data_IF_327699150357
#
_entry.id   IF_327699150357
#
_cell.length_a   1.000
_cell.length_b   1.000
_cell.length_c   1.000
_cell.angle_alpha   90.00
_cell.angle_beta   90.00
_cell.angle_gamma   90.00
#
_symmetry.space_group_name_H-M   'P 1'
#
loop_
_entity.id
_entity.type
_entity.pdbx_description
1 polymer ?
#
# COMPACT_ATOMS: atom_id res chain seq x y z
N UNK A 1 4.08 3.40 -18.98
CA UNK A 1 2.67 2.43 -18.25
C UNK A 1 1.81 2.51 -17.78
N UNK A 2 2.05 3.29 -16.47
CA UNK A 2 1.25 2.88 -15.17
C UNK A 2 -0.08 4.69 -15.56
N UNK A 3 0.83 5.62 -16.03
CA UNK A 3 -0.25 6.92 -16.38
C UNK A 3 -0.95 6.12 -17.92
N UNK A 4 -0.32 5.72 -18.65
CA UNK A 4 -0.83 5.05 -19.81
C UNK A 4 -1.70 3.66 -19.70
N UNK A 5 -1.81 3.30 -18.65
CA UNK A 5 -2.70 2.28 -18.36
C UNK A 5 -2.45 0.68 -19.26
N UNK A 6 -0.90 1.03 -19.65
CA UNK A 6 -0.83 -0.36 -20.72
C UNK A 6 -0.25 -1.33 -19.19
N UNK A 7 -0.15 -2.61 -19.90
CA UNK A 7 0.88 -3.68 -19.70
C UNK A 7 2.05 -3.49 -19.07
N UNK A 8 2.04 -3.79 -17.94
CA UNK A 8 3.57 -3.45 -17.08
C UNK A 8 4.95 -4.59 -17.67
N UNK A 9 5.86 -4.41 -18.75
CA UNK A 9 6.58 -5.49 -19.54
C UNK A 9 7.03 -6.12 -18.71
N UNK A 10 7.83 -7.42 -19.12
CA UNK A 10 8.62 -8.04 -18.57
C UNK A 10 10.02 -7.86 -17.96
N UNK A 11 10.35 -8.57 -17.19
CA UNK A 11 11.41 -8.47 -16.30
C UNK A 11 12.77 -8.19 -17.29
N UNK A 12 12.82 -8.66 -18.54
CA UNK A 12 13.62 -8.57 -19.70
C UNK A 12 14.13 -7.17 -20.61
N UNK A 13 12.79 -6.53 -20.11
CA UNK A 13 12.52 -5.53 -20.73
C UNK A 13 13.43 -4.41 -20.00
N UNK A 14 13.82 -4.65 -18.87
CA UNK A 14 14.79 -3.15 -17.68
C UNK A 14 15.83 -3.94 -17.61
N UNK A 15 16.58 -4.56 -18.58
CA UNK A 15 18.15 -5.14 -17.31
C UNK A 15 19.03 -3.82 -17.50
N UNK A 16 18.80 -2.65 -17.63
CA UNK A 16 19.21 -1.93 -17.18
C UNK A 16 18.89 -1.09 -16.10
N UNK A 17 19.85 -0.80 -14.77
CA UNK A 17 19.60 -0.69 -13.40
C UNK A 17 18.94 0.74 -12.95
N UNK A 18 18.13 1.44 -13.93
CA UNK A 18 18.14 2.77 -13.62
C UNK A 18 16.80 2.61 -13.03
N UNK A 19 15.98 1.75 -12.81
CA UNK A 19 14.39 2.00 -12.36
C UNK A 19 14.12 1.94 -10.91
N UNK A 20 15.01 1.83 -10.10
CA UNK A 20 14.56 2.02 -8.88
C UNK A 20 13.49 3.64 -8.32
N UNK A 21 13.94 4.68 -9.28
CA UNK A 21 13.29 5.70 -9.03
C UNK A 21 11.63 6.13 -9.42
N UNK A 22 11.34 5.71 -10.61
CA UNK A 22 10.37 5.95 -11.91
C UNK A 22 9.14 5.11 -11.21
N UNK A 23 8.94 4.55 -10.11
CA UNK A 23 7.48 3.74 -9.59
C UNK A 23 7.05 2.44 -10.91
N UNK A 24 7.67 2.14 -11.65
CA UNK A 24 7.95 0.83 -12.76
C UNK A 24 8.05 -0.05 -11.66
N UNK A 25 9.64 0.60 -11.26
CA UNK A 25 10.16 -1.04 -10.83
C UNK A 25 9.90 -1.39 -9.46
N UNK A 26 9.46 -0.44 -8.82
CA UNK A 26 8.39 -0.87 -7.09
C UNK A 26 7.29 -1.73 -7.84
N UNK A 27 6.38 -1.40 -9.03
CA UNK A 27 5.70 -2.29 -9.18
C UNK A 27 5.98 -3.47 -9.71
N UNK A 28 6.90 -3.67 -10.35
CA UNK A 28 7.01 -4.76 -10.82
C UNK A 28 7.97 -5.50 -9.43
N UNK A 29 8.79 -5.12 -9.10
CA UNK A 29 9.14 -5.74 -7.61
C UNK A 29 7.87 -6.35 -6.61
N UNK A 30 6.94 -5.54 -6.37
CA UNK A 30 5.82 -6.13 -5.45
C UNK A 30 4.82 -7.41 -6.49
N UNK A 31 4.78 -7.36 -7.85
CA UNK A 31 4.19 -8.29 -8.49
C UNK A 31 4.52 -9.64 -8.60
N UNK A 32 6.47 -9.04 -8.27
CA UNK A 32 7.22 -10.66 -8.01
C UNK A 32 7.53 -10.97 -7.24
N UNK A 33 7.21 -10.27 -5.68
CA UNK A 33 7.15 -10.47 -4.33
C UNK A 33 5.78 -11.15 -3.87
N UNK A 34 4.69 -10.64 -4.48
CA UNK A 34 3.31 -11.13 -4.37
C UNK A 34 3.52 -12.71 -4.86
N UNK A 35 3.81 -12.87 -5.81
CA UNK A 35 3.99 -13.96 -6.82
C UNK A 35 4.41 -15.24 -5.79
N UNK A 36 5.56 -15.12 -5.28
CA UNK A 36 6.36 -15.63 -4.30
C UNK A 36 5.49 -15.75 -3.31
N UNK A 37 4.67 -14.72 -2.28
CA UNK A 37 4.28 -14.97 -1.24
C UNK A 37 2.61 -15.44 -0.84
N UNK A 38 2.34 -15.30 -1.95
CA UNK A 38 0.69 -15.78 -2.14
C UNK A 38 0.85 -17.77 -1.76
N UNK A 39 2.14 -18.12 -2.34
CA UNK A 39 2.15 -19.46 -2.43
C UNK A 39 1.76 -20.51 -0.76
N UNK A 40 2.33 -19.20 0.23
CA UNK A 40 2.24 -19.60 1.43
C UNK A 40 1.57 -18.62 2.17
N UNK A 41 0.15 -18.05 1.69
CA UNK A 41 -0.67 -17.69 2.12
C UNK A 41 -1.36 -18.17 3.29
N UNK A 42 -1.52 -18.37 4.35
CA UNK A 42 -2.85 -18.84 5.14
C UNK A 42 -3.79 -19.27 4.29
N UNK A 43 -4.98 -20.22 4.21
CA UNK A 43 -6.10 -20.37 4.36
C UNK A 43 -7.32 -19.52 5.23
N UNK A 44 -6.85 -19.92 6.41
CA UNK A 44 -7.61 -18.55 7.56
C UNK A 44 -7.05 -17.97 8.45
N UNK A 45 -7.19 -16.74 8.64
CA UNK A 45 -6.90 -16.29 9.83
C UNK A 45 -8.01 -15.64 10.43
N UNK A 46 -7.61 -14.70 12.01
CA UNK A 46 -8.45 -14.36 12.75
C UNK A 46 -9.37 -13.20 12.13
N UNK A 47 -10.57 -13.01 12.13
CA UNK A 47 -11.19 -11.78 11.62
C UNK A 47 -10.76 -10.48 11.63
N UNK A 48 -10.06 -10.01 10.69
CA UNK A 48 -9.67 -8.43 10.30
C UNK A 48 -9.81 -7.90 8.54
N UNK A 49 -10.06 -6.67 9.15
CA UNK A 49 -10.50 -5.75 8.45
C UNK A 49 -9.69 -4.62 8.03
N UNK A 50 -8.63 -4.86 6.70
CA UNK A 50 -7.26 -3.78 6.43
C UNK A 50 -7.46 -3.05 5.20
N UNK A 51 -7.80 -1.59 5.60
CA UNK A 51 -7.66 -0.41 4.27
C UNK A 51 -6.23 -0.57 3.84
N UNK A 52 -5.80 -1.51 3.09
CA UNK A 52 -4.33 -0.43 2.20
C UNK A 52 -4.31 0.74 2.04
N UNK A 53 -3.76 1.24 1.82
CA UNK A 53 -3.52 2.99 1.63
C UNK A 53 -2.22 2.50 0.47
N UNK A 54 -2.22 3.67 -0.78
CA UNK A 54 -1.36 3.73 -1.34
C UNK A 54 -2.14 5.02 -2.14
N UNK A 55 -0.92 5.44 -3.48
CA UNK A 55 -1.08 6.35 -4.02
C UNK A 55 -1.96 5.95 -5.20
N UNK A 56 -2.71 7.21 -5.70
CA UNK A 56 -4.15 6.71 -7.03
C UNK A 56 -3.07 6.38 -8.28
N UNK A 57 -2.14 5.93 -8.39
CA UNK A 57 -1.11 5.62 -9.74
C UNK A 57 -1.11 4.08 -8.90
N UNK A 58 -0.62 3.38 -8.10
CA UNK A 58 -0.92 1.88 -7.57
C UNK A 58 -2.30 0.97 -7.52
N UNK A 59 -2.97 2.15 -7.29
CA UNK A 59 -4.48 1.62 -6.83
C UNK A 59 -5.06 0.37 -7.86
N UNK A 60 -4.92 0.67 -9.49
CA UNK A 60 -5.00 -0.15 -10.33
C UNK A 60 -4.77 -1.42 -10.47
N UNK A 61 -3.08 -1.60 -10.20
CA UNK A 61 -2.46 -2.89 -9.84
C UNK A 61 -2.97 -3.58 -8.59
N UNK A 62 -2.96 -2.57 -7.54
CA UNK A 62 -3.07 -3.36 -6.26
C UNK A 62 -4.53 -4.29 -6.29
N UNK A 63 -5.93 -3.44 -6.93
CA UNK A 63 -6.93 -4.12 -6.82
C UNK A 63 -6.61 -5.58 -7.68
N UNK A 64 -5.99 -5.37 -8.89
CA UNK A 64 -6.34 -6.45 -10.08
C UNK A 64 -4.99 -7.43 -9.31
N UNK A 65 -4.33 -7.38 -8.41
CA UNK A 65 -3.34 -8.34 -8.37
C UNK A 65 -3.31 -9.02 -6.47
N UNK A 66 -3.49 -7.67 -6.11
CA UNK A 66 -3.56 -8.12 -4.46
C UNK A 66 -4.83 -8.96 -4.05
N UNK A 67 -6.12 -8.43 -4.70
CA UNK A 67 -7.54 -8.49 -3.77
C UNK A 67 -7.90 -9.98 -4.51
N UNK A 68 -7.29 -10.43 -5.67
CA UNK A 68 -7.64 -12.22 -6.62
C UNK A 68 -6.53 -12.99 -5.42
N UNK A 69 -5.44 -12.32 -5.33
CA UNK A 69 -4.54 -13.54 -4.36
C UNK A 69 -5.26 -13.60 -2.56
N UNK A 70 -5.86 -12.89 -2.14
CA UNK A 70 -5.91 -12.92 -0.94
C UNK A 70 -7.57 -13.44 -0.96
N UNK A 71 -8.53 -13.46 -1.78
CA UNK A 71 -9.85 -14.18 -1.95
C UNK A 71 -9.87 -14.90 -1.67
N UNK A 72 -8.95 -16.23 -1.39
CA UNK A 72 -9.10 -17.38 -0.58
C UNK A 72 -8.71 -17.12 0.79
N UNK A 73 -8.44 -16.26 2.07
CA UNK A 73 -7.81 -15.99 2.86
C UNK A 73 -9.42 -16.14 3.63
N UNK A 74 -9.56 -17.14 4.25
CA UNK A 74 -10.79 -16.96 5.35
C UNK A 74 -10.52 -15.97 6.28
N UNK A 75 -11.74 -15.01 7.00
CA UNK A 75 -11.21 -14.10 7.72
C UNK A 75 -10.81 -12.41 7.61
N UNK A 76 -10.08 -12.24 6.29
CA UNK A 76 -9.53 -11.54 6.15
C UNK A 76 -10.61 -10.86 4.80
N UNK A 77 -10.66 -9.47 5.20
CA UNK A 77 -11.13 -8.63 4.11
C UNK A 77 -10.54 -7.43 4.19
N UNK A 78 -10.00 -6.92 2.60
CA UNK A 78 -9.11 -5.83 2.01
C UNK A 78 -9.82 -5.07 1.22
N UNK A 79 -9.51 -3.76 1.64
CA UNK A 79 -9.79 -2.77 0.41
C UNK A 79 -8.78 -2.05 -0.12
N UNK A 80 -8.50 -1.11 -1.06
CA UNK A 80 -7.46 -0.71 -1.62
C UNK A 80 -8.01 1.03 -1.45
N UNK A 81 -7.43 1.62 -0.69
CA UNK A 81 -7.97 2.91 -0.33
C UNK A 81 -6.73 3.72 -1.02
N UNK A 82 -7.20 4.21 -2.19
CA UNK A 82 -6.17 5.10 -3.20
C UNK A 82 -6.34 6.70 -2.38
N UNK A 83 -5.03 7.45 -1.97
CA UNK A 83 -5.09 8.69 -1.34
C UNK A 83 -4.49 9.66 -2.59
N UNK A 84 -5.24 10.97 -2.63
CA UNK A 84 -4.73 11.80 -3.27
C UNK A 84 -3.46 12.80 -2.40
N UNK A 85 -2.52 12.79 -2.98
CA UNK A 85 -1.59 13.90 -2.56
C UNK A 85 -2.62 14.79 -2.88
N UNK A 86 -2.58 15.90 -1.56
CA UNK A 86 -3.12 17.73 -1.60
C UNK A 86 -1.63 18.09 -1.07
N UNK A 87 -0.78 17.97 0.08
CA UNK A 87 0.19 18.15 0.31
C UNK A 87 1.10 18.72 -0.66
N UNK A 88 1.66 17.87 -1.93
CA UNK A 88 2.29 18.42 -2.74
C UNK A 88 2.02 18.58 -4.07
N UNK A 89 0.55 18.44 -3.73
CA UNK A 89 -0.52 18.27 -5.46
C UNK A 89 -0.96 17.03 -5.92
N UNK A 90 -1.95 16.99 -6.57
CA UNK A 90 -2.59 15.73 -7.09
C UNK A 90 -1.87 14.72 -8.26
N UNK A 91 -1.26 15.92 -8.92
CA UNK A 91 0.21 14.87 -9.84
C UNK A 91 0.97 14.22 -9.25
N UNK A 92 1.69 14.34 -8.22
CA UNK A 92 2.15 13.36 -7.12
C UNK A 92 1.05 12.52 -7.20
N UNK A 93 1.71 11.23 -7.19
CA UNK A 93 0.85 9.97 -7.22
C UNK A 93 1.71 8.73 -6.53
N UNK A 94 2.64 8.87 -6.22
CA UNK A 94 3.12 7.58 -5.70
C UNK A 94 2.85 8.12 -4.50
N UNK A 95 2.92 6.68 -3.57
CA UNK A 95 2.51 6.59 -1.80
C UNK A 95 3.24 7.14 -1.00
N UNK A 96 5.23 6.89 -1.10
CA UNK A 96 6.28 7.51 -0.73
C UNK A 96 6.02 8.76 -0.14
N UNK A 97 5.14 10.08 -1.07
CA UNK A 97 4.92 11.47 -0.61
C UNK A 97 3.58 11.58 -0.34
N UNK A 98 2.76 10.66 0.66
CA UNK A 98 1.77 10.81 1.06
C UNK A 98 2.19 11.32 3.00
N UNK A 99 0.74 11.93 3.05
CA UNK A 99 1.39 12.97 4.41
C UNK A 99 0.38 11.90 5.26
N UNK A 100 0.58 12.04 6.79
CA UNK A 100 -0.46 12.02 7.69
C UNK A 100 -1.58 12.87 7.38
N UNK A 101 -1.58 13.91 7.12
CA UNK A 101 -3.03 14.88 6.96
C UNK A 101 -3.89 13.66 5.98
N UNK A 102 -3.14 13.56 4.94
CA UNK A 102 -3.63 13.03 3.86
C UNK A 102 -4.55 11.76 3.53
N UNK A 103 -3.51 10.50 4.57
CA UNK A 103 -4.15 9.62 4.68
C UNK A 103 -5.42 9.38 5.74
N UNK A 104 -5.34 10.46 6.75
CA UNK A 104 -6.02 10.20 7.71
C UNK A 104 -7.40 10.92 7.64
N UNK A 105 -7.46 11.84 6.34
CA UNK A 105 -8.60 12.28 5.92
C UNK A 105 -9.78 10.97 5.09
N UNK A 106 -8.54 10.03 4.46
CA UNK A 106 -9.25 9.48 3.61
C UNK A 106 -9.90 7.90 4.45
N UNK A 107 -8.75 7.78 5.72
CA UNK A 107 -9.08 7.17 7.07
C UNK A 107 -10.52 7.38 7.48
N UNK A 108 -10.86 8.70 7.51
CA UNK A 108 -12.25 9.27 8.31
C UNK A 108 -13.68 8.62 7.75
N UNK A 109 -13.12 7.87 6.52
CA UNK A 109 -14.54 8.03 5.60
C UNK A 109 -14.70 6.04 5.56
N UNK A 110 -13.65 5.67 6.22
CA UNK A 110 -13.85 4.23 6.57
C UNK A 110 -14.37 3.80 7.89
N UNK A 111 -15.53 2.46 7.54
CA UNK A 111 -16.33 2.10 8.81
C UNK A 111 -15.50 1.63 9.78
N UNK A 112 -16.30 1.21 10.92
CA UNK A 112 -15.82 0.81 11.95
C UNK A 112 -15.00 -0.65 11.62
N UNK A 113 -14.17 -0.39 12.49
CA UNK A 113 -13.47 -2.03 12.70
C UNK A 113 -12.28 -2.19 11.36
N UNK A 114 -12.12 -1.12 10.46
CA UNK A 114 -10.88 -0.99 9.83
C UNK A 114 -9.78 -0.62 10.32
N UNK A 115 -8.60 -1.44 10.13
CA UNK A 115 -7.45 -1.03 10.33
C UNK A 115 -6.20 -0.34 9.16
N UNK A 116 -5.71 0.41 9.30
CA UNK A 116 -4.85 1.64 8.35
C UNK A 116 -3.79 0.07 8.35
N UNK A 117 -2.98 0.24 6.74
CA UNK A 117 -1.91 -0.06 6.04
C UNK A 117 -1.24 0.44 5.36
N UNK A 118 -0.55 0.86 6.08
CA UNK A 118 0.56 2.36 5.03
C UNK A 118 1.94 1.78 4.74
N UNK A 119 2.14 1.92 3.42
CA UNK A 119 3.62 1.47 3.04
C UNK A 119 4.72 2.08 4.19
N UNK A 120 5.37 1.52 4.39
CA UNK A 120 6.32 2.63 5.44
C UNK A 120 7.35 3.20 5.26
N UNK A 121 7.75 3.37 3.63
CA UNK A 121 7.92 4.20 3.00
C UNK A 121 7.96 5.59 3.02
N UNK A 122 6.54 5.65 3.39
CA UNK A 122 5.74 6.77 3.89
C UNK A 122 6.61 7.47 4.91
N UNK A 123 7.34 6.94 5.65
CA UNK A 123 7.81 7.69 7.45
C UNK A 123 9.36 7.38 6.68
N UNK A 124 10.34 9.24 7.23
CA UNK A 124 11.63 8.71 6.95
C UNK A 124 12.03 7.93 7.77
N UNK A 125 13.16 8.39 8.28
CA UNK A 125 14.50 7.42 9.62
C UNK A 125 14.12 7.89 10.63
N UNK A 126 13.80 8.85 11.30
CA UNK A 126 13.25 9.60 12.01
C UNK A 126 11.45 8.95 12.72
N UNK A 127 11.02 8.14 11.47
CA UNK A 127 9.31 7.73 11.92
C UNK A 127 8.81 8.76 11.63
N UNK A 128 8.89 10.17 10.97
CA UNK A 128 7.95 11.00 10.46
C UNK A 128 7.53 10.91 8.98
N UNK A 129 6.53 11.06 8.80
CA UNK A 129 5.79 11.44 7.82
C UNK A 129 6.32 12.89 6.93
N UNK A 130 6.12 12.88 5.87
CA UNK A 130 6.59 14.52 5.24
C UNK A 130 6.21 15.97 5.38
N UNK A 131 4.75 16.15 6.18
CA UNK A 131 4.37 17.13 7.29
C UNK A 131 4.87 16.95 8.62
N UNK A 132 5.56 16.11 8.99
CA UNK A 132 6.01 16.26 10.33
C UNK A 132 5.01 15.33 11.67
N UNK A 133 4.37 14.83 11.04
CA UNK A 133 3.97 13.63 12.13
C UNK A 133 4.29 13.01 12.37
N UNK A 134 4.01 11.93 13.39
CA UNK A 134 4.34 10.84 13.68
C UNK A 134 3.16 9.65 13.35
N UNK A 135 3.65 8.33 13.31
CA UNK A 135 2.54 7.31 12.84
C UNK A 135 1.75 7.10 14.32
N UNK A 136 2.21 7.76 15.53
CA UNK A 136 0.97 8.04 16.74
C UNK A 136 0.30 8.85 16.27
N UNK A 137 0.40 9.96 15.75
CA UNK A 137 -0.63 11.14 15.48
C UNK A 137 -1.15 10.26 14.32
N UNK A 138 -0.85 9.90 13.31
CA UNK A 138 -1.79 9.19 12.32
C UNK A 138 -3.00 8.61 12.89
N UNK A 139 -2.68 7.30 13.69
CA UNK A 139 -3.13 6.38 14.85
C UNK A 139 -4.28 7.57 15.56
N UNK A 140 -3.72 8.37 16.10
CA UNK A 140 -4.83 9.16 16.90
C UNK A 140 -6.18 10.06 16.17
N UNK A 141 -5.17 10.39 14.65
CA UNK A 141 -6.21 11.00 14.17
C UNK A 141 -7.17 10.25 13.21
N UNK A 142 -6.90 9.12 12.84
CA UNK A 142 -7.62 8.00 12.54
C UNK A 142 -8.75 7.36 12.96
N UNK A 143 -8.73 7.33 14.21
CA UNK A 143 -9.44 6.85 15.45
C UNK A 143 -9.08 5.21 15.31
N UNK A 144 -8.05 4.31 14.94
CA UNK A 144 -8.04 3.54 14.28
C UNK A 144 -6.28 2.58 14.23
N UNK A 145 -6.44 1.54 14.24
CA UNK A 145 -4.78 0.88 14.25
C UNK A 145 -4.30 1.32 12.90
N UNK A 146 -3.03 1.68 12.99
CA UNK A 146 -1.78 2.13 11.29
C UNK A 146 -0.90 1.13 11.56
N UNK A 147 -0.34 -0.01 10.45
CA UNK A 147 0.51 -0.55 10.80
C UNK A 147 1.45 -0.32 9.44
N UNK A 148 2.50 0.36 9.74
CA UNK A 148 3.43 0.66 8.70
C UNK A 148 4.07 -0.54 7.95
N UNK A 149 4.08 -1.06 6.74
CA UNK A 149 4.49 -2.46 6.60
C UNK A 149 5.13 -1.79 4.98
N UNK A 150 6.18 -2.30 4.93
CA UNK A 150 6.81 -2.70 3.17
C UNK A 150 6.01 -3.57 2.61
N UNK A 151 5.36 -4.17 2.75
CA UNK A 151 4.29 -5.61 2.09
C UNK A 151 3.17 -5.58 2.53
N UNK A 152 1.73 -5.70 1.97
CA UNK A 152 0.71 -6.20 2.99
C UNK A 152 0.50 -7.02 3.86
N UNK A 153 1.29 -9.10 2.92
CA UNK A 153 0.80 -9.81 3.51
C UNK A 153 1.69 -9.54 4.77
N UNK A 154 2.39 -9.18 5.50
CA UNK A 154 3.06 -9.36 6.95
C UNK A 154 2.15 -9.16 7.81
N UNK A 155 0.90 -8.87 7.75
CA UNK A 155 -0.21 -8.32 8.43
C UNK A 155 -0.99 -10.12 8.69
N UNK A 156 -0.94 -11.00 7.39
CA UNK A 156 -1.70 -12.10 7.81
C UNK A 156 -0.88 -13.37 7.05
N UNK A 157 -0.04 -13.35 6.89
CA UNK A 157 0.90 -14.34 6.72
C UNK A 157 2.54 -14.49 7.91
N UNK A 158 2.45 -15.60 8.15
CA UNK A 158 4.07 -16.09 9.04
C UNK A 158 4.99 -15.63 8.35
N UNK A 159 6.13 -14.72 9.54
CA UNK A 159 6.97 -15.24 9.38
C UNK A 159 7.78 -16.57 8.79
#
# INVERSE_FOLDING_TARGET
FLQARRTVPPAKYYEDFWQMENGVGLVRHFLNALKQARRHFPGRIPPRRLAVITGVLAAPVLRKNLLPACRRIRGLEIRIVPVKNRFFGETVTVSGLLTAGDIGREAAALPDGWELMIPDHCLNDDGLFLDGETLHTLERFAGRPVHAVDVPWRLWGNE
#
